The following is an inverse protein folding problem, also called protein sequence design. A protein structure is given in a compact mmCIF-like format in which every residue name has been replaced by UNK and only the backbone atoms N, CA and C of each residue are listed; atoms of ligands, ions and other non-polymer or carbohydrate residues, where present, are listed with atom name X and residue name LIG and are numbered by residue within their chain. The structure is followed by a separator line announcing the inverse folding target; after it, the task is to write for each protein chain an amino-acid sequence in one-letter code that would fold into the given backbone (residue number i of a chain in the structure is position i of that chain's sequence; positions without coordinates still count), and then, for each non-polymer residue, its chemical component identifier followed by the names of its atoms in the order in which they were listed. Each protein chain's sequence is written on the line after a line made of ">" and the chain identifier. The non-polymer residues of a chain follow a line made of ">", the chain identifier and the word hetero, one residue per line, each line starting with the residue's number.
data_IF_276533268198
#
_entry.id   IF_276533268198
#
_cell.length_a   1.000
_cell.length_b   1.000
_cell.length_c   1.000
_cell.angle_alpha   90.00
_cell.angle_beta   90.00
_cell.angle_gamma   90.00
#
_symmetry.space_group_name_H-M   'P 1'
#
loop_
_entity.id
_entity.type
_entity.pdbx_description
1 polymer ?
#
# COMPACT_ATOMS: atom_id res chain seq x y z
N UNK A 1 47.29 33.12 74.47
CA UNK A 1 46.22 33.56 73.66
C UNK A 1 46.70 33.12 72.35
N UNK A 2 45.80 31.96 71.73
CA UNK A 2 45.76 31.44 70.22
C UNK A 2 44.88 32.01 69.43
N UNK A 3 45.75 32.86 68.52
CA UNK A 3 45.06 33.64 67.18
C UNK A 3 44.34 32.08 66.16
N UNK A 4 43.22 32.55 66.27
CA UNK A 4 42.20 31.13 65.23
C UNK A 4 42.39 31.85 63.85
N UNK A 5 43.19 31.22 63.07
CA UNK A 5 43.00 31.74 61.50
C UNK A 5 41.61 30.43 60.87
N UNK A 6 40.84 31.31 60.33
CA UNK A 6 39.46 30.50 59.70
C UNK A 6 39.78 30.87 58.16
N UNK A 7 39.85 29.06 57.60
CA UNK A 7 39.89 29.39 56.03
C UNK A 7 38.37 29.12 55.88
N UNK A 8 37.89 30.01 55.15
CA UNK A 8 36.53 29.44 54.27
C UNK A 8 36.79 28.57 53.21
N UNK A 9 36.54 27.00 52.87
CA UNK A 9 36.46 26.27 51.16
C UNK A 9 34.73 26.71 50.92
N UNK A 10 35.02 27.70 49.94
CA UNK A 10 34.12 27.42 48.89
C UNK A 10 34.30 26.03 47.93
N UNK A 11 33.15 25.28 47.84
CA UNK A 11 32.80 24.63 47.04
C UNK A 11 31.89 24.42 46.03
N UNK A 12 32.37 24.56 44.88
CA UNK A 12 31.58 25.11 43.69
C UNK A 12 31.54 23.61 43.19
N UNK A 13 30.07 23.21 43.65
CA UNK A 13 29.90 22.02 42.88
C UNK A 13 29.39 22.74 41.23
N UNK A 14 29.92 22.07 40.09
CA UNK A 14 29.89 21.63 38.89
C UNK A 14 28.49 20.46 38.50
N UNK A 15 27.15 21.00 39.03
CA UNK A 15 26.27 20.10 38.30
C UNK A 15 26.56 19.72 36.50
N UNK A 16 26.81 18.73 36.15
CA UNK A 16 26.94 18.25 34.56
C UNK A 16 25.78 17.98 34.02
N UNK A 17 24.81 18.97 33.66
CA UNK A 17 23.70 18.39 33.02
C UNK A 17 23.82 17.84 31.97
N UNK A 18 23.87 17.07 31.77
CA UNK A 18 23.70 16.09 30.53
C UNK A 18 22.43 16.22 29.52
N UNK A 19 22.24 17.41 29.23
CA UNK A 19 21.22 17.85 28.47
C UNK A 19 21.00 16.32 27.41
N UNK A 20 20.24 15.34 27.70
CA UNK A 20 19.43 14.16 26.60
C UNK A 20 18.98 15.11 25.78
N UNK A 21 19.48 15.20 24.64
CA UNK A 21 19.44 15.36 23.29
C UNK A 21 18.27 14.31 23.05
N UNK A 22 16.82 14.46 22.81
CA UNK A 22 15.98 13.65 22.10
C UNK A 22 16.70 13.24 21.03
N UNK A 23 17.00 12.51 20.47
CA UNK A 23 17.12 12.27 19.07
C UNK A 23 15.96 12.70 17.85
N UNK A 24 16.63 13.28 17.22
CA UNK A 24 16.35 13.89 16.08
C UNK A 24 15.29 13.31 15.59
N UNK A 25 13.83 14.17 15.21
CA UNK A 25 13.47 13.32 14.50
C UNK A 25 13.63 13.02 13.07
N UNK A 26 12.95 11.73 12.72
CA UNK A 26 13.56 11.62 11.50
C UNK A 26 13.05 12.19 10.34
N UNK A 27 13.56 12.89 9.48
CA UNK A 27 12.48 13.90 8.58
C UNK A 27 12.64 12.61 7.19
N UNK A 28 11.26 11.88 7.01
CA UNK A 28 10.42 11.25 6.40
C UNK A 28 10.36 11.75 4.82
N UNK A 29 9.89 13.48 4.58
CA UNK A 29 9.80 14.12 3.77
C UNK A 29 11.25 14.36 3.27
N UNK A 30 12.48 14.23 3.14
CA UNK A 30 13.60 14.30 3.00
C UNK A 30 13.74 13.45 1.89
N UNK A 31 13.62 11.86 2.53
CA UNK A 31 13.22 10.56 1.84
C UNK A 31 12.61 10.66 0.84
N UNK A 32 11.28 11.15 0.98
CA UNK A 32 10.35 10.93 0.06
C UNK A 32 10.70 11.62 -1.45
N UNK A 33 10.77 12.85 -0.88
CA UNK A 33 11.64 13.76 -2.27
C UNK A 33 12.90 13.42 -2.75
N UNK A 34 13.95 12.57 -2.15
CA UNK A 34 15.23 11.72 -2.71
C UNK A 34 14.39 11.00 -3.44
N UNK A 35 13.58 9.73 -3.01
CA UNK A 35 12.88 8.59 -3.92
C UNK A 35 12.39 8.96 -5.26
N UNK A 36 11.31 10.47 -5.30
CA UNK A 36 10.43 10.92 -5.93
C UNK A 36 12.20 11.81 -7.36
N UNK A 37 12.71 12.61 -6.75
CA UNK A 37 14.00 12.59 -7.39
C UNK A 37 14.51 11.46 -8.68
N UNK A 38 14.80 10.30 -7.65
CA UNK A 38 15.33 8.81 -7.81
C UNK A 38 14.46 8.39 -8.71
N UNK A 39 13.32 8.40 -8.54
CA UNK A 39 12.25 7.29 -9.25
C UNK A 39 12.49 8.27 -10.61
N UNK A 40 12.14 9.43 -10.88
CA UNK A 40 12.08 10.42 -12.22
C UNK A 40 13.41 10.47 -13.11
N UNK A 41 14.45 10.12 -12.22
CA UNK A 41 15.65 10.33 -13.57
C UNK A 41 16.16 9.18 -13.35
N UNK A 42 15.50 7.91 -12.90
CA UNK A 42 16.24 6.61 -13.77
C UNK A 42 14.94 5.66 -14.42
N UNK A 43 14.06 5.93 -13.84
CA UNK A 43 12.42 5.16 -14.52
C UNK A 43 11.94 5.51 -15.60
N UNK A 44 11.61 7.08 -15.15
CA UNK A 44 10.81 7.81 -16.63
C UNK A 44 11.58 8.21 -17.54
N UNK A 45 10.68 7.90 -18.92
CA UNK A 45 11.48 8.55 -20.10
C UNK A 45 9.98 9.61 -20.45
N UNK A 46 10.60 10.64 -20.62
CA UNK A 46 10.17 11.86 -20.79
C UNK A 46 9.84 12.07 -22.25
N UNK A 47 10.09 10.79 -23.81
CA UNK A 47 10.53 10.55 -24.73
C UNK A 47 9.11 9.93 -24.65
N UNK A 48 8.46 9.23 -24.28
CA UNK A 48 7.09 8.17 -24.26
C UNK A 48 5.69 9.10 -23.15
N UNK A 49 6.23 9.65 -22.42
CA UNK A 49 5.87 9.61 -21.03
C UNK A 49 5.37 8.49 -20.35
N UNK A 50 6.39 7.06 -20.20
CA UNK A 50 5.95 5.98 -19.58
C UNK A 50 7.44 5.57 -18.97
N UNK A 51 7.38 4.38 -18.07
CA UNK A 51 8.58 4.09 -17.06
C UNK A 51 9.03 2.89 -17.16
N UNK A 52 10.24 2.37 -17.24
CA UNK A 52 11.35 1.56 -17.18
C UNK A 52 10.85 0.56 -16.10
N UNK A 53 10.68 -0.44 -16.24
CA UNK A 53 10.23 -1.59 -15.10
C UNK A 53 11.40 -1.41 -14.57
N UNK A 54 12.73 -1.57 -14.29
CA UNK A 54 14.27 -1.96 -13.42
C UNK A 54 15.02 -0.92 -14.19
N UNK A 55 15.56 -0.80 -13.32
CA UNK A 55 17.43 0.57 -14.16
C UNK A 55 17.80 -0.77 -14.36
N UNK A 56 17.48 -2.38 -14.62
CA UNK A 56 18.91 -3.06 -15.59
C UNK A 56 18.24 -3.57 -16.91
N UNK A 57 18.44 -4.52 -17.15
CA UNK A 57 18.06 -5.24 -18.21
C UNK A 57 16.19 -5.76 -18.01
N UNK A 58 15.76 -5.04 -18.84
CA UNK A 58 13.99 -5.47 -19.24
C UNK A 58 13.98 -6.48 -20.35
N UNK A 59 12.83 -7.19 -20.40
CA UNK A 59 12.36 -7.80 -21.66
C UNK A 59 11.23 -6.84 -22.67
N UNK A 60 10.83 -6.00 -21.98
CA UNK A 60 10.39 -4.95 -22.61
C UNK A 60 10.58 -3.38 -22.99
N UNK A 61 10.24 -2.84 -23.73
CA UNK A 61 11.16 -1.34 -23.30
C UNK A 61 10.42 -0.38 -21.94
N UNK A 62 9.01 -1.14 -21.59
CA UNK A 62 8.61 -0.18 -21.02
C UNK A 62 8.19 -0.67 -19.56
N UNK A 63 7.55 -0.79 -18.37
CA UNK A 63 7.51 -1.15 -17.55
C UNK A 63 5.86 -2.27 -17.64
N UNK A 64 5.52 -3.25 -17.11
CA UNK A 64 3.97 -3.51 -17.01
C UNK A 64 3.11 -2.20 -15.89
N UNK A 65 2.13 -2.18 -16.18
CA UNK A 65 1.00 -2.35 -14.80
C UNK A 65 1.23 -2.09 -13.60
N UNK A 66 1.55 -3.17 -13.22
CA UNK A 66 1.72 -3.23 -11.76
C UNK A 66 2.51 -2.35 -10.67
N UNK A 67 3.82 -2.11 -11.34
CA UNK A 67 4.60 -1.39 -10.60
C UNK A 67 3.97 0.41 -11.07
N UNK A 68 3.53 0.48 -11.63
CA UNK A 68 2.87 2.08 -12.38
C UNK A 68 1.30 2.15 -10.76
N UNK A 69 0.76 0.89 -10.78
CA UNK A 69 -0.10 0.82 -9.75
C UNK A 69 0.37 1.36 -8.04
N UNK A 70 1.91 0.69 -7.64
CA UNK A 70 2.58 1.48 -6.46
C UNK A 70 2.69 3.16 -6.84
N UNK A 71 3.05 3.20 -7.76
CA UNK A 71 3.87 4.27 -7.83
C UNK A 71 2.42 5.49 -7.79
N UNK A 72 1.40 5.50 -8.37
CA UNK A 72 -0.04 6.16 -8.53
C UNK A 72 -0.30 6.37 -6.85
N UNK A 73 -0.17 5.27 -6.28
CA UNK A 73 -0.30 5.53 -4.52
C UNK A 73 0.16 6.63 -3.99
N UNK A 74 2.19 5.91 -4.41
CA UNK A 74 2.85 6.52 -3.91
C UNK A 74 2.66 8.21 -3.91
N UNK A 75 2.70 8.56 -5.12
CA UNK A 75 2.18 10.26 -5.62
C UNK A 75 1.52 10.17 -4.62
N UNK A 76 0.11 9.83 -4.99
CA UNK A 76 -0.80 10.33 -4.04
C UNK A 76 -0.58 10.59 -2.35
N UNK A 77 0.23 9.59 -1.79
CA UNK A 77 1.03 9.99 -0.60
C UNK A 77 1.51 10.50 -0.42
N UNK A 78 2.43 10.81 -1.73
CA UNK A 78 3.97 12.21 -1.85
C UNK A 78 3.49 13.61 -2.01
N UNK A 79 2.38 13.48 -2.91
CA UNK A 79 1.12 15.02 -2.48
C UNK A 79 1.13 15.58 -1.13
N UNK A 80 0.61 14.88 -0.51
CA UNK A 80 -0.02 15.35 1.17
C UNK A 80 1.49 16.00 1.70
N UNK A 81 2.45 15.33 1.48
CA UNK A 81 3.80 15.97 1.87
C UNK A 81 4.29 17.05 1.36
N UNK A 82 4.14 17.37 0.17
CA UNK A 82 4.13 18.35 -0.33
C UNK A 82 3.07 18.92 -1.27
N UNK A 83 2.30 19.89 -0.33
CA UNK A 83 0.67 20.34 -1.18
C UNK A 83 1.40 21.04 -2.22
N UNK A 84 0.11 21.14 -2.76
CA UNK A 84 0.04 21.86 -4.50
C UNK A 84 1.16 21.42 -5.48
N UNK A 85 2.01 20.28 -5.64
CA UNK A 85 2.68 19.73 -6.24
C UNK A 85 1.64 18.76 -7.14
N UNK A 86 1.46 18.00 -8.28
CA UNK A 86 1.33 17.27 -8.93
C UNK A 86 1.28 16.06 -9.32
N UNK A 87 2.04 15.47 -8.62
CA UNK A 87 2.71 14.19 -8.93
C UNK A 87 2.01 12.87 -9.21
N UNK A 88 0.98 12.92 -9.20
CA UNK A 88 0.75 11.90 -10.12
C UNK A 88 -0.03 12.24 -11.15
N UNK A 89 -0.28 13.03 -11.79
CA UNK A 89 -0.53 13.87 -13.22
C UNK A 89 0.25 13.02 -14.05
N UNK A 90 1.39 12.68 -13.48
CA UNK A 90 2.10 12.16 -15.00
C UNK A 90 2.44 10.63 -15.07
N UNK A 91 1.68 10.03 -13.73
CA UNK A 91 1.53 8.66 -13.37
C UNK A 91 0.54 8.32 -13.74
N UNK A 92 -0.83 9.24 -13.71
CA UNK A 92 -1.97 8.89 -14.47
C UNK A 92 -1.99 8.98 -15.75
N UNK A 93 -1.37 9.81 -16.39
CA UNK A 93 -1.13 9.79 -17.96
C UNK A 93 -0.61 8.66 -18.50
N UNK A 94 0.57 8.42 -17.69
CA UNK A 94 1.50 6.93 -18.06
C UNK A 94 0.37 5.95 -18.45
N UNK A 95 -0.41 6.11 -16.98
CA UNK A 95 -1.25 4.65 -17.24
C UNK A 95 -2.32 4.34 -17.77
N UNK A 96 -3.41 5.65 -18.48
CA UNK A 96 -3.85 5.95 -19.67
C UNK A 96 -3.53 5.18 -21.05
N UNK A 97 -2.41 5.07 -20.67
CA UNK A 97 -2.11 4.51 -22.11
C UNK A 97 -2.17 3.01 -22.73
N UNK A 98 -2.14 2.63 -21.25
CA UNK A 98 -2.87 1.05 -20.55
C UNK A 98 -4.55 0.80 -21.34
N UNK A 99 -5.37 1.54 -21.24
CA UNK A 99 -6.25 1.61 -21.48
C UNK A 99 -7.60 1.13 -22.88
N UNK A 100 -7.44 -0.07 -22.28
CA UNK A 100 -8.72 -1.04 -23.09
C UNK A 100 -10.07 -0.87 -22.83
N UNK A 101 -10.57 -0.76 -24.06
CA UNK A 101 -12.32 -0.52 -23.91
C UNK A 101 -12.61 -1.83 -24.30
N UNK A 102 -12.20 -3.11 -24.93
CA UNK A 102 -12.81 -3.86 -25.20
C UNK A 102 -13.58 -4.42 -24.15
N UNK A 103 -14.85 -5.34 -24.93
CA UNK A 103 -15.82 -6.14 -23.77
C UNK A 103 -15.21 -7.07 -22.94
N UNK A 104 -15.72 -7.19 -21.60
CA UNK A 104 -16.97 -6.79 -21.66
C UNK A 104 -17.09 -5.21 -20.81
N UNK A 105 -16.29 -4.81 -20.52
CA UNK A 105 -16.11 -3.44 -19.78
C UNK A 105 -14.75 -2.68 -20.02
N UNK A 106 -14.48 -1.65 -19.92
CA UNK A 106 -13.58 -0.60 -20.12
C UNK A 106 -12.52 -1.26 -19.18
N UNK A 107 -11.26 -1.18 -19.19
CA UNK A 107 -10.27 -1.11 -18.14
C UNK A 107 -8.88 -1.01 -18.71
N UNK A 108 -7.82 -1.46 -17.66
CA UNK A 108 -6.71 -1.09 -17.97
C UNK A 108 -5.67 -2.89 -18.07
N UNK A 109 -4.87 -3.01 -18.91
CA UNK A 109 -4.01 -4.26 -19.04
C UNK A 109 -2.97 -3.94 -18.58
N UNK A 110 -2.52 -5.19 -18.80
CA UNK A 110 -1.45 -5.48 -17.98
C UNK A 110 0.18 -4.82 -18.81
N UNK A 111 -0.04 -4.46 -19.94
CA UNK A 111 1.14 -3.83 -20.93
C UNK A 111 0.43 -2.34 -21.91
N UNK A 112 1.38 -1.85 -22.15
CA UNK A 112 1.08 -0.36 -23.04
C UNK A 112 0.26 -0.90 -24.66
N UNK A 113 -0.73 -0.63 -24.75
CA UNK A 113 -1.70 -0.70 -25.65
C UNK A 113 -1.07 -0.60 -27.35
N UNK A 114 -0.32 0.36 -27.15
CA UNK A 114 0.04 0.44 -28.83
C UNK A 114 1.35 -0.58 -29.03
N UNK A 115 2.06 -0.77 -27.91
CA UNK A 115 3.46 -1.95 -27.96
C UNK A 115 2.43 -3.09 -28.41
N UNK A 116 1.44 -3.34 -27.48
CA UNK A 116 1.21 -4.97 -27.10
C UNK A 116 0.14 -5.40 -26.67
N UNK A 117 -1.07 -6.28 -27.56
CA UNK A 117 -1.91 -6.57 -26.90
C UNK A 117 -2.20 -7.65 -25.65
N UNK A 118 -2.12 -6.97 -24.42
CA UNK A 118 -2.09 -8.14 -23.06
C UNK A 118 -3.24 -8.28 -21.99
N UNK A 119 -3.27 -9.64 -21.41
CA UNK A 119 -4.30 -9.62 -20.62
C UNK A 119 -4.60 -8.60 -19.87
N UNK A 120 -6.00 -8.31 -19.26
CA UNK A 120 -5.83 -7.96 -18.15
C UNK A 120 -6.49 -8.22 -16.47
N UNK A 121 -5.90 -7.90 -15.51
CA UNK A 121 -5.98 -8.44 -14.29
C UNK A 121 -6.72 -7.24 -13.46
N UNK A 122 -7.91 -8.15 -12.93
CA UNK A 122 -8.69 -7.46 -12.15
C UNK A 122 -8.11 -6.38 -10.68
N UNK A 123 -6.95 -6.60 -10.20
CA UNK A 123 -6.68 -6.25 -9.02
C UNK A 123 -5.26 -5.14 -9.49
N UNK A 124 -4.83 -5.67 -10.30
CA UNK A 124 -4.11 -4.03 -11.13
C UNK A 124 -4.90 -3.06 -11.13
N UNK A 125 -6.08 -3.56 -11.50
CA UNK A 125 -7.30 -2.19 -12.05
C UNK A 125 -7.25 -1.71 -10.45
N UNK A 126 -7.89 -2.51 -9.65
CA UNK A 126 -8.68 -2.67 -8.21
C UNK A 126 -7.28 -1.28 -7.53
N UNK A 127 -5.98 -1.56 -7.66
CA UNK A 127 -4.62 -0.66 -7.16
C UNK A 127 -4.93 0.63 -7.79
N UNK A 128 -5.22 0.89 -9.16
CA UNK A 128 -5.31 2.74 -9.71
C UNK A 128 -6.42 2.90 -9.26
N UNK A 129 -7.67 2.36 -9.19
CA UNK A 129 -9.21 2.97 -8.11
C UNK A 129 -8.84 3.08 -7.09
N UNK A 130 -8.23 2.70 -5.96
CA UNK A 130 -7.70 2.92 -4.86
C UNK A 130 -7.17 4.53 -4.62
N UNK A 131 -6.39 4.17 -5.17
CA UNK A 131 -5.61 5.33 -5.39
C UNK A 131 -5.75 6.57 -5.78
N UNK A 132 -7.01 6.44 -6.70
CA UNK A 132 -7.96 7.70 -7.27
C UNK A 132 -8.83 8.08 -6.31
N UNK A 133 -9.41 7.01 -5.61
CA UNK A 133 -10.79 7.02 -4.72
C UNK A 133 -9.87 8.04 -3.37
N UNK A 134 -8.80 7.63 -3.04
CA UNK A 134 -8.06 8.76 -1.70
C UNK A 134 -7.45 9.82 -2.68
N UNK A 135 -7.03 10.12 -4.20
CA UNK A 135 -7.15 11.12 -4.24
C UNK A 135 -8.45 12.05 -4.30
N UNK A 136 -9.57 11.48 -4.74
CA UNK A 136 -10.91 11.72 -5.03
C UNK A 136 -11.33 12.59 -3.65
N UNK A 137 -10.81 11.66 -2.68
CA UNK A 137 -10.87 12.16 -0.87
C UNK A 137 -9.88 13.20 -0.39
N UNK A 138 -9.37 13.98 -1.26
CA UNK A 138 -8.13 14.85 -0.95
C UNK A 138 -8.21 16.00 -1.48
N UNK A 139 -8.65 15.88 -3.06
CA UNK A 139 -8.75 17.08 -4.10
C UNK A 139 -10.25 17.63 -4.20
N UNK A 140 -11.15 16.57 -4.20
CA UNK A 140 -12.55 16.43 -4.77
C UNK A 140 -12.98 16.27 -5.95
N UNK A 141 -11.70 16.11 -7.22
CA UNK A 141 -11.58 16.39 -8.75
C UNK A 141 -12.52 15.30 -8.70
N UNK A 142 -13.64 15.64 -9.84
CA UNK A 142 -14.56 14.08 -10.26
C UNK A 142 -13.97 13.23 -11.02
N UNK A 143 -12.54 13.67 -11.70
CA UNK A 143 -12.03 12.74 -12.63
C UNK A 143 -11.06 11.81 -12.61
N UNK A 144 -10.91 11.84 -10.85
CA UNK A 144 -10.29 10.83 -10.28
C UNK A 144 -11.83 9.67 -9.32
N UNK A 145 -12.82 9.98 -9.41
CA UNK A 145 -14.05 9.50 -9.25
C UNK A 145 -14.46 8.24 -10.74
N UNK A 146 -14.31 9.24 -11.52
CA UNK A 146 -14.76 8.37 -13.15
C UNK A 146 -13.87 7.19 -13.58
N UNK A 147 -12.90 7.78 -12.88
CA UNK A 147 -11.54 6.43 -13.01
C UNK A 147 -11.84 5.28 -12.22
N UNK A 148 -12.58 5.35 -10.98
CA UNK A 148 -12.73 4.56 -9.99
C UNK A 148 -14.14 3.90 -10.44
N UNK A 149 -15.12 4.47 -10.20
CA UNK A 149 -16.01 4.04 -11.23
C UNK A 149 -16.42 2.75 -12.66
N UNK A 150 -15.39 3.46 -13.59
CA UNK A 150 -15.33 2.69 -14.53
C UNK A 150 -14.40 1.41 -13.91
N UNK A 151 -13.81 1.27 -13.05
CA UNK A 151 -12.41 0.44 -12.47
C UNK A 151 -13.98 -0.43 -11.86
N UNK A 152 -14.58 -0.30 -10.99
CA UNK A 152 -15.39 -1.26 -10.14
C UNK A 152 -16.48 -1.58 -10.96
N UNK A 153 -16.73 -1.02 -12.11
CA UNK A 153 -17.55 -2.17 -13.59
C UNK A 153 -16.65 -2.89 -13.83
N UNK A 154 -15.75 -2.56 -14.33
CA UNK A 154 -14.76 -3.71 -14.77
C UNK A 154 -14.65 -5.02 -13.86
N UNK A 155 -14.43 -4.95 -12.82
CA UNK A 155 -14.13 -5.18 -11.48
C UNK A 155 -15.47 -6.29 -11.49
N UNK A 156 -16.52 -6.10 -11.61
CA UNK A 156 -17.69 -6.61 -11.05
C UNK A 156 -17.86 -7.88 -12.41
N UNK A 157 -17.05 -7.83 -13.52
CA UNK A 157 -17.12 -8.46 -14.76
C UNK A 157 -16.35 -10.07 -13.99
N UNK A 158 -15.55 -9.70 -13.17
CA UNK A 158 -14.91 -10.96 -12.69
C UNK A 158 -15.28 -11.43 -12.04
N UNK A 159 -16.69 -10.98 -11.18
CA UNK A 159 -17.51 -11.72 -10.16
C UNK A 159 -18.29 -13.04 -10.68
N UNK A 160 -18.77 -14.27 -10.15
CA UNK A 160 -19.42 -15.55 -10.50
C UNK A 160 -19.51 -16.17 -9.19
N UNK A 161 -20.39 -17.25 -9.23
CA UNK A 161 -20.88 -18.23 -8.51
C UNK A 161 -19.96 -19.89 -8.48
N UNK A 162 -18.71 -19.72 -9.23
CA UNK A 162 -18.01 -21.07 -9.28
C UNK A 162 -17.72 -21.29 -7.97
N UNK A 163 -17.52 -20.82 -7.18
CA UNK A 163 -16.66 -21.11 -5.97
C UNK A 163 -17.51 -20.70 -4.78
N UNK A 164 -18.75 -20.15 -4.99
CA UNK A 164 -19.51 -19.56 -3.84
C UNK A 164 -19.79 -18.36 -4.08
N UNK A 165 -18.87 -17.55 -5.05
CA UNK A 165 -18.83 -16.15 -4.84
C UNK A 165 -17.29 -15.75 -5.24
N UNK A 166 -17.11 -14.66 -5.15
CA UNK A 166 -15.39 -14.09 -5.27
C UNK A 166 -15.36 -13.63 -6.66
N UNK A 167 -14.04 -12.84 -6.53
CA UNK A 167 -13.70 -11.95 -8.14
C UNK A 167 -12.28 -13.19 -8.54
N UNK A 168 -12.49 -13.71 -9.88
CA UNK A 168 -11.25 -14.01 -10.24
C UNK A 168 -9.95 -13.14 -10.53
N UNK A 169 -8.59 -13.26 -10.66
CA UNK A 169 -7.48 -12.18 -10.58
C UNK A 169 -7.11 -12.13 -11.92
N UNK A 170 -7.23 -13.07 -12.89
CA UNK A 170 -7.09 -12.61 -14.71
C UNK A 170 -8.09 -12.23 -15.23
N UNK A 171 -8.66 -11.64 -16.38
CA UNK A 171 -10.11 -11.89 -16.97
C UNK A 171 -10.25 -13.31 -18.09
N UNK A 172 -9.03 -13.01 -19.17
CA UNK A 172 -9.08 -14.26 -20.00
C UNK A 172 -8.76 -15.64 -19.64
N UNK A 173 -8.29 -15.74 -18.13
CA UNK A 173 -7.73 -16.90 -17.46
C UNK A 173 -7.99 -17.19 -16.15
N UNK A 174 -9.76 -17.74 -16.38
CA UNK A 174 -10.62 -17.94 -14.85
C UNK A 174 -10.23 -19.22 -14.37
N UNK A 175 -8.91 -18.90 -13.71
CA UNK A 175 -8.52 -20.72 -13.68
C UNK A 175 -8.08 -20.15 -12.01
N UNK A 176 -8.45 -19.15 -11.09
CA UNK A 176 -8.26 -18.64 -9.32
C UNK A 176 -9.10 -17.89 -9.16
N UNK A 177 -9.40 -17.59 -8.29
CA UNK A 177 -9.85 -16.21 -7.49
C UNK A 177 -8.99 -16.48 -5.84
N UNK A 178 -8.61 -14.89 -6.02
CA UNK A 178 -7.46 -14.58 -4.44
C UNK A 178 -8.15 -13.46 -3.90
N UNK A 179 -7.15 -13.51 -2.82
CA UNK A 179 -7.72 -12.94 -1.87
C UNK A 179 -6.75 -11.53 -2.47
N UNK A 180 -5.86 -11.16 -3.33
CA UNK A 180 -5.68 -10.12 -4.08
C UNK A 180 -6.22 -9.37 -4.93
N UNK A 181 -7.01 -9.76 -5.45
CA UNK A 181 -8.61 -9.47 -6.70
C UNK A 181 -9.94 -9.19 -5.51
N UNK A 182 -9.87 -10.44 -4.55
CA UNK A 182 -11.09 -9.82 -3.82
C UNK A 182 -10.90 -8.49 -2.47
N UNK A 183 -10.22 -8.58 -1.74
CA UNK A 183 -9.59 -7.89 -0.93
C UNK A 183 -9.28 -5.97 -1.32
N UNK A 184 -8.72 -6.31 -2.67
CA UNK A 184 -8.91 -4.35 -2.93
C UNK A 184 -10.05 -4.12 -3.25
N UNK A 185 -10.73 -5.11 -4.07
CA UNK A 185 -12.51 -5.26 -4.39
C UNK A 185 -13.33 -4.81 -3.66
N UNK A 186 -13.29 -5.42 -2.26
CA UNK A 186 -13.63 -4.62 -0.96
C UNK A 186 -13.82 -3.36 -0.45
N UNK A 187 -12.16 -2.99 -0.79
CA UNK A 187 -11.95 -1.62 -0.63
C UNK A 187 -12.63 -0.58 -1.25
N UNK A 188 -12.23 -0.67 -3.07
CA UNK A 188 -12.69 -0.32 -3.75
C UNK A 188 -14.51 0.19 -3.87
N UNK A 189 -15.31 -1.05 -3.40
CA UNK A 189 -16.63 -0.89 -3.13
C UNK A 189 -17.09 -0.13 -1.60
N UNK A 190 -16.07 0.03 -0.75
CA UNK A 190 -16.15 0.42 0.81
C UNK A 190 -16.03 2.21 0.31
N UNK A 191 -14.86 2.28 -0.23
CA UNK A 191 -14.73 3.96 -0.48
C UNK A 191 -15.69 4.21 -1.47
N UNK A 192 -16.17 3.51 -2.31
CA UNK A 192 -17.12 4.44 -3.20
C UNK A 192 -18.36 4.36 -2.68
N UNK A 193 -19.16 3.27 -1.89
CA UNK A 193 -20.15 3.27 -0.40
C UNK A 193 -20.36 4.45 0.33
N UNK A 194 -18.95 4.50 1.38
CA UNK A 194 -18.63 5.94 1.78
C UNK A 194 -18.47 7.24 1.08
N UNK A 195 -18.18 7.69 -0.53
CA UNK A 195 -18.38 8.58 -1.20
C UNK A 195 -19.92 8.75 -1.33
N UNK A 196 -20.26 8.03 -2.52
CA UNK A 196 -21.54 8.09 -2.73
C UNK A 196 -22.85 7.75 -2.15
N UNK A 197 -22.77 6.94 -1.19
CA UNK A 197 -24.02 6.42 -0.22
C UNK A 197 -24.86 5.74 -1.32
N UNK A 198 -24.55 4.97 -2.21
CA UNK A 198 -25.20 4.00 -3.06
C UNK A 198 -25.12 2.54 -2.13
N UNK A 199 -26.30 1.91 -1.84
CA UNK A 199 -26.27 0.87 -1.17
C UNK A 199 -25.66 -0.78 -1.86
N UNK A 200 -25.72 -0.48 -3.04
CA UNK A 200 -25.22 -1.47 -4.33
C UNK A 200 -23.62 -1.86 -4.26
N UNK A 201 -22.39 -0.88 -3.72
CA UNK A 201 -21.36 -0.59 -3.66
C UNK A 201 -21.38 -1.62 -1.66
N UNK A 202 -21.75 -1.13 -1.06
CA UNK A 202 -22.21 -2.09 0.51
C UNK A 202 -22.30 -3.00 0.29
N UNK A 203 -23.45 -3.61 -0.63
CA UNK A 203 -23.74 -4.66 -0.67
C UNK A 203 -23.06 -5.64 -1.40
N UNK A 204 -22.06 -5.18 -2.30
CA UNK A 204 -21.11 -6.20 -2.56
C UNK A 204 -19.55 -6.10 -2.25
N UNK A 205 -19.65 -4.89 -1.47
CA UNK A 205 -18.43 -4.85 -0.42
C UNK A 205 -18.86 -6.36 0.63
N UNK A 206 -20.08 -6.32 1.32
CA UNK A 206 -20.36 -7.41 2.25
C UNK A 206 -20.04 -8.61 1.21
N UNK A 207 -20.40 -8.96 0.73
CA UNK A 207 -20.93 -10.24 -0.34
C UNK A 207 -19.70 -10.73 -0.78
N UNK A 208 -18.55 -9.79 -1.22
CA UNK A 208 -16.74 -10.39 -1.35
C UNK A 208 -16.24 -10.17 0.33
N UNK A 209 -16.75 -9.73 0.90
CA UNK A 209 -15.98 -9.84 2.28
C UNK A 209 -16.37 -11.19 2.88
N UNK A 210 -17.48 -11.55 2.56
CA UNK A 210 -18.07 -13.01 3.84
C UNK A 210 -17.30 -13.87 3.02
N UNK A 211 -17.15 -14.41 1.45
CA UNK A 211 -16.50 -14.81 0.55
C UNK A 211 -15.21 -15.19 0.73
N UNK A 212 -14.21 -14.14 0.87
CA UNK A 212 -12.90 -14.19 1.40
C UNK A 212 -12.88 -14.78 2.86
N UNK A 213 -13.19 -14.18 3.55
CA UNK A 213 -13.41 -14.96 4.95
C UNK A 213 -13.72 -16.19 5.19
N UNK A 214 -14.49 -16.42 4.40
CA UNK A 214 -15.05 -18.17 4.63
C UNK A 214 -13.95 -18.95 3.77
N UNK A 215 -13.63 -18.36 2.85
CA UNK A 215 -12.55 -19.50 1.78
C UNK A 215 -11.51 -19.02 2.62
N UNK A 216 -10.62 -18.00 2.48
CA UNK A 216 -9.18 -17.60 2.50
C UNK A 216 -8.69 -17.15 3.59
N UNK A 217 -9.78 -16.96 4.63
CA UNK A 217 -8.89 -16.40 6.42
C UNK A 217 -8.49 -17.78 6.94
N UNK A 218 -7.44 -17.71 7.01
CA UNK A 218 -6.60 -18.96 7.70
C UNK A 218 -6.61 -19.21 9.42
N UNK A 219 -6.51 -20.23 10.11
CA UNK A 219 -6.99 -20.47 11.67
C UNK A 219 -5.97 -19.18 12.18
N UNK A 220 -5.13 -19.14 11.35
CA UNK A 220 -4.48 -17.80 12.34
C UNK A 220 -4.87 -16.48 12.27
N UNK A 221 -5.71 -16.10 11.89
CA UNK A 221 -6.34 -14.93 11.04
C UNK A 221 -5.66 -13.85 10.12
N UNK A 222 -4.57 -14.57 9.65
CA UNK A 222 -3.89 -14.24 8.51
C UNK A 222 -4.68 -15.00 6.63
N UNK A 223 -4.70 -14.04 5.74
CA UNK A 223 -5.58 -14.60 4.53
C UNK A 223 -4.20 -15.54 3.41
N UNK A 224 -4.86 -16.75 3.26
CA UNK A 224 -4.69 -17.18 1.94
C UNK A 224 -4.52 -16.36 0.42
N UNK A 225 -3.71 -16.90 -0.77
CA UNK A 225 -3.56 -16.81 -1.88
C UNK A 225 -5.03 -16.27 -2.43
N UNK A 226 -5.25 -17.96 -2.79
CA UNK A 226 -6.08 -18.16 -3.35
C UNK A 226 -6.88 -19.50 -3.73
N UNK A 227 -8.13 -19.82 -4.19
CA UNK A 227 -8.50 -20.92 -4.44
C UNK A 227 -8.78 -21.02 -5.75
N UNK A 228 -8.13 -22.47 -6.05
CA UNK A 228 -8.25 -22.34 -7.61
C UNK A 228 -9.45 -23.20 -8.28
N UNK A 229 -9.82 -23.25 -9.60
CA UNK A 229 -10.73 -23.10 -10.36
C UNK A 229 -10.66 -24.12 -11.43
N UNK A 230 -11.52 -25.25 -11.54
CA UNK A 230 -12.60 -25.82 -10.58
C UNK A 230 -12.50 -27.04 -9.54
N UNK A 231 -11.13 -26.93 -9.34
CA UNK A 231 -10.73 -27.83 -8.51
C UNK A 231 -11.04 -27.74 -7.03
N UNK A 232 -11.41 -25.98 -6.64
CA UNK A 232 -11.48 -25.74 -5.18
C UNK A 232 -10.23 -25.75 -4.19
N UNK A 233 -9.09 -26.20 -4.41
CA UNK A 233 -8.24 -26.08 -3.86
C UNK A 233 -7.67 -25.11 -2.68
N UNK A 234 -7.45 -24.82 -1.91
CA UNK A 234 -7.00 -23.72 -1.39
C UNK A 234 -5.16 -23.45 -1.96
N UNK A 235 -4.48 -22.19 -2.48
CA UNK A 235 -3.21 -22.03 -2.12
C UNK A 235 -3.24 -21.65 -1.28
N UNK A 236 -2.55 -22.20 -0.24
CA UNK A 236 -2.29 -21.64 1.20
C UNK A 236 -0.94 -20.92 1.35
N UNK A 237 -0.67 -20.26 0.56
CA UNK A 237 0.63 -19.15 0.24
C UNK A 237 -0.13 -17.96 1.26
N UNK A 238 0.92 -17.23 2.31
CA UNK A 238 0.35 -16.05 2.78
C UNK A 238 1.40 -14.47 2.91
N UNK A 239 0.27 -14.13 2.00
CA UNK A 239 1.43 -12.68 1.53
C UNK A 239 0.71 -11.35 2.74
N UNK A 240 1.66 -9.82 2.54
CA UNK A 240 1.47 -9.45 4.02
C UNK A 240 0.00 -8.42 3.33
N UNK A 241 0.11 -8.26 1.79
CA UNK A 241 -0.91 -7.46 1.20
C UNK A 241 -2.23 -7.89 1.45
N UNK A 242 -2.48 -9.55 0.95
CA UNK A 242 -3.32 -10.23 1.33
C UNK A 242 -4.08 -10.02 2.55
N UNK A 243 -3.31 -9.70 3.62
CA UNK A 243 -3.70 -9.48 5.02
C UNK A 243 -4.20 -8.49 4.87
N UNK A 244 -3.15 -7.27 4.66
CA UNK A 244 -3.28 -5.86 4.90
C UNK A 244 -4.85 -5.41 3.90
N UNK A 245 -4.93 -5.71 2.97
CA UNK A 245 -6.19 -5.40 2.32
C UNK A 245 -7.45 -5.99 3.38
N UNK A 246 -7.64 -7.10 3.77
CA UNK A 246 -8.52 -7.54 4.98
C UNK A 246 -8.63 -7.00 6.43
N UNK A 247 -7.56 -6.28 6.67
CA UNK A 247 -7.17 -5.50 7.62
C UNK A 247 -7.83 -4.53 7.40
N UNK A 248 -7.60 -3.21 6.34
CA UNK A 248 -8.14 -2.14 6.27
C UNK A 248 -9.33 -2.44 5.83
N UNK A 249 -10.38 -3.50 5.22
CA UNK A 249 -11.55 -3.21 5.01
C UNK A 249 -12.10 -3.82 6.29
N UNK A 250 -11.64 -4.45 7.57
CA UNK A 250 -12.64 -4.74 8.95
C UNK A 250 -12.64 -3.52 9.17
N UNK A 251 -11.36 -2.44 9.10
CA UNK A 251 -11.83 -1.04 9.92
C UNK A 251 -13.10 -0.37 9.12
N UNK A 252 -12.58 -0.39 7.96
CA UNK A 252 -13.45 0.64 6.70
C UNK A 252 -15.03 0.06 7.29
N UNK A 253 -15.38 -1.12 7.29
CA UNK A 253 -16.55 -1.79 7.78
C UNK A 253 -16.93 -1.43 9.18
N UNK A 254 -16.28 -1.36 10.20
CA UNK A 254 -16.44 -0.86 11.67
C UNK A 254 -17.07 0.32 11.17
N UNK A 255 -15.98 1.04 10.78
CA UNK A 255 -16.44 2.58 11.00
C UNK A 255 -17.80 3.39 9.78
N UNK A 256 -18.16 2.05 9.07
CA UNK A 256 -19.46 2.71 8.20
C UNK A 256 -20.29 2.05 9.48
N UNK A 257 -20.34 0.70 9.59
CA UNK A 257 -21.63 -0.12 10.42
C UNK A 257 -21.71 0.03 11.69
N UNK A 258 -20.48 0.22 12.09
CA UNK A 258 -20.33 0.67 13.83
C UNK A 258 -20.49 -1.09 14.68
N UNK A 259 -20.43 -1.92 14.16
CA UNK A 259 -20.39 -3.18 14.78
C UNK A 259 -19.13 -3.43 15.01
N UNK A 260 -19.07 -3.89 16.60
CA UNK A 260 -17.70 -3.92 17.16
C UNK A 260 -17.21 -5.12 16.41
N UNK A 261 -18.06 -6.61 15.70
CA UNK A 261 -17.37 -7.73 15.38
C UNK A 261 -16.35 -7.26 14.35
N UNK A 262 -16.26 -6.27 13.40
CA UNK A 262 -15.12 -6.03 12.52
C UNK A 262 -13.91 -5.48 13.22
N UNK A 263 -14.10 -4.72 14.24
CA UNK A 263 -13.10 -3.75 15.13
C UNK A 263 -12.17 -5.10 15.64
N UNK A 264 -13.20 -5.74 16.36
CA UNK A 264 -12.46 -7.01 17.08
C UNK A 264 -11.46 -8.34 16.07
N UNK A 265 -12.28 -8.32 14.70
CA UNK A 265 -11.34 -8.52 13.76
C UNK A 265 -10.43 -7.80 13.64
N UNK A 266 -10.57 -6.73 13.20
CA UNK A 266 -8.96 -5.71 12.59
C UNK A 266 -8.09 -5.99 13.94
N UNK A 267 -8.31 -6.14 14.74
CA UNK A 267 -7.39 -6.16 16.54
C UNK A 267 -6.33 -8.11 15.88
N UNK A 268 -7.27 -8.67 15.90
CA UNK A 268 -7.08 -10.20 15.87
C UNK A 268 -6.00 -10.01 14.26
N UNK A 269 -6.47 -9.82 13.36
CA UNK A 269 -5.27 -9.76 12.31
C UNK A 269 -4.37 -8.84 12.18
N UNK A 270 -4.22 -7.59 12.76
CA UNK A 270 -3.02 -6.91 12.93
C UNK A 270 -2.30 -7.62 13.86
N UNK A 271 -2.63 -7.85 15.37
CA UNK A 271 -1.50 -8.93 15.94
C UNK A 271 -1.17 -10.29 15.63
N UNK A 272 -2.05 -10.79 14.65
CA UNK A 272 -1.69 -12.43 13.78
C UNK A 272 -0.80 -11.77 12.94
N UNK A 273 -0.82 -10.35 12.15
CA UNK A 273 -0.08 -10.43 10.93
C UNK A 273 1.64 -9.82 11.57
N UNK A 274 1.55 -9.11 12.57
CA UNK A 274 3.06 -8.68 13.64
C UNK A 274 3.67 -10.17 13.46
N UNK A 275 2.96 -10.98 14.44
CA UNK A 275 3.57 -12.25 14.87
C UNK A 275 3.85 -13.17 13.58
N UNK A 276 3.31 -13.34 12.51
CA UNK A 276 3.92 -14.09 10.94
C UNK A 276 4.78 -13.49 10.23
N UNK A 277 4.83 -12.32 10.12
CA UNK A 277 5.55 -11.88 9.08
C UNK A 277 6.69 -11.12 9.38
N UNK A 278 6.57 -10.88 11.06
CA UNK A 278 7.77 -9.42 10.86
C UNK A 278 8.81 -10.61 12.42
N UNK A 279 9.70 -11.41 11.43
CA UNK A 279 11.09 -12.25 11.51
C UNK A 279 12.34 -11.92 11.44
N UNK A 280 13.01 -12.16 12.96
CA UNK A 280 14.20 -11.38 12.84
C UNK A 280 14.39 -10.01 12.64
N UNK A 281 13.57 -9.22 12.80
CA UNK A 281 13.84 -7.67 13.24
C UNK A 281 13.53 -7.49 11.34
N UNK A 282 12.79 -8.40 10.78
CA UNK A 282 12.55 -8.14 9.45
C UNK A 282 10.69 -8.20 8.82
N UNK A 283 10.76 -7.23 8.06
CA UNK A 283 9.48 -7.50 7.15
C UNK A 283 9.76 -8.78 6.03
N UNK A 284 8.94 -9.67 5.11
CA UNK A 284 9.08 -10.10 4.07
C UNK A 284 10.15 -8.79 2.68
N UNK A 285 10.99 -9.48 1.80
CA UNK A 285 11.68 -8.85 1.10
C UNK A 285 10.56 -8.33 -0.53
N UNK A 286 9.35 -8.28 -0.02
CA UNK A 286 8.58 -7.44 -0.87
C UNK A 286 7.82 -6.34 -0.49
N UNK A 287 8.64 -5.32 -0.86
CA UNK A 287 8.73 -4.04 -0.14
C UNK A 287 6.78 -3.31 -0.35
N UNK A 288 6.53 -3.29 -1.38
CA UNK A 288 5.01 -2.89 -1.78
C UNK A 288 4.43 -3.83 -0.97
N UNK A 289 4.68 -5.03 -0.74
CA UNK A 289 3.51 -5.87 -0.13
C UNK A 289 2.77 -5.71 1.62
N UNK A 290 4.49 -5.26 2.16
CA UNK A 290 4.58 -4.81 3.16
C UNK A 290 3.86 -3.15 3.36
N UNK A 291 3.90 -2.05 2.63
CA UNK A 291 3.45 -1.23 2.58
C UNK A 291 2.16 -1.01 2.72
N UNK A 292 1.59 -2.07 1.75
CA UNK A 292 -0.17 -2.33 1.94
C UNK A 292 -0.57 -2.90 2.65
N UNK A 293 0.28 -3.61 3.63
CA UNK A 293 -0.14 -3.97 5.19
C UNK A 293 -0.10 -2.98 5.99
N UNK A 294 0.68 -1.96 6.17
CA UNK A 294 0.99 -0.92 6.47
C UNK A 294 -0.65 0.33 6.41
N UNK A 295 -1.23 0.19 5.08
CA UNK A 295 -2.63 0.98 4.94
C UNK A 295 -3.48 0.01 5.84
N UNK A 296 -3.65 -0.81 5.76
CA UNK A 296 -4.46 -1.83 7.09
C UNK A 296 -4.08 -1.06 8.73
N UNK A 297 -2.96 -0.87 9.17
CA UNK A 297 -2.48 -0.45 10.45
C UNK A 297 -2.98 1.10 10.39
N UNK A 298 -2.51 1.78 9.24
CA UNK A 298 -2.88 3.51 9.56
C UNK A 298 -4.41 3.54 9.40
N UNK A 299 -5.31 2.75 8.94
CA UNK A 299 -6.87 2.92 8.99
C UNK A 299 -6.76 2.43 10.71
N UNK A 300 -6.66 1.35 11.09
CA UNK A 300 -6.53 0.81 12.31
C UNK A 300 -6.65 2.11 13.81
N UNK A 301 -5.34 2.82 13.57
CA UNK A 301 -4.36 3.55 14.14
C UNK A 301 -5.59 4.82 14.48
N UNK A 302 -6.33 5.44 13.32
CA UNK A 302 -7.63 6.14 13.09
C UNK A 302 -8.56 5.87 13.94
N UNK A 303 -8.68 4.40 14.09
CA UNK A 303 -9.79 4.40 15.37
C UNK A 303 -9.54 3.94 16.55
N UNK A 304 -8.16 3.35 16.79
CA UNK A 304 -7.62 2.97 18.51
C UNK A 304 -6.56 3.88 19.03
N UNK A 305 -6.29 4.39 18.14
CA UNK A 305 -4.62 5.36 18.30
C UNK A 305 -3.76 4.61 19.37
N UNK A 306 -3.55 2.91 18.84
CA UNK A 306 -2.56 2.58 19.65
C UNK A 306 -1.16 2.65 18.32
N UNK A 307 0.32 3.19 18.93
CA UNK A 307 0.89 3.71 18.18
C UNK A 307 1.56 2.84 17.84
N UNK A 308 1.76 1.55 19.04
CA UNK A 308 2.78 0.11 19.19
C UNK A 308 2.47 -0.82 18.19
N UNK A 309 1.26 -0.72 17.80
CA UNK A 309 0.84 -1.99 16.62
C UNK A 309 1.40 -1.37 15.54
N UNK A 310 2.36 -0.33 15.05
CA UNK A 310 2.94 -0.07 13.88
C UNK A 310 4.30 0.19 13.79
N UNK A 311 5.15 -0.13 15.48
CA UNK A 311 6.11 0.17 15.47
C UNK A 311 7.31 -0.72 14.34
N UNK A 312 7.10 -2.28 14.12
CA UNK A 312 7.79 -2.87 13.45
C UNK A 312 7.83 -2.44 12.37
N UNK A 313 7.51 -1.20 11.61
CA UNK A 313 7.15 -0.73 10.33
C UNK A 313 8.34 0.12 10.08
N UNK A 314 8.25 1.04 11.02
CA UNK A 314 9.46 2.18 11.64
C UNK A 314 10.49 1.43 11.66
N UNK A 315 10.90 0.52 12.80
CA UNK A 315 11.93 -0.27 12.92
C UNK A 315 12.50 -1.24 11.56
N UNK A 316 11.52 -1.35 10.56
CA UNK A 316 12.03 -2.35 9.60
C UNK A 316 12.65 -0.89 8.49
N UNK A 317 11.77 0.26 7.99
CA UNK A 317 11.80 1.42 7.39
C UNK A 317 13.13 1.83 7.60
N UNK A 318 13.61 2.01 8.60
CA UNK A 318 15.05 2.59 8.83
C UNK A 318 16.19 1.92 8.57
N UNK A 319 15.89 0.38 8.66
CA UNK A 319 17.00 -0.40 8.72
C UNK A 319 17.37 -0.34 6.82
N UNK A 320 15.97 -0.68 6.72
CA UNK A 320 16.39 -0.39 4.73
C UNK A 320 16.91 0.73 4.12
N UNK A 321 16.24 2.04 5.18
CA UNK A 321 16.84 3.28 4.40
C UNK A 321 18.66 3.15 4.46
N UNK A 322 18.77 3.09 6.10
CA UNK A 322 20.09 2.72 6.20
C UNK A 322 20.99 1.84 5.66
N UNK A 323 20.94 0.55 5.06
CA UNK A 323 21.60 -0.34 4.76
C UNK A 323 21.22 -1.13 3.30
N UNK A 324 19.61 -0.79 2.62
CA UNK A 324 19.68 -1.43 1.66
C UNK A 324 19.31 -0.25 0.50
N UNK A 325 20.15 0.93 0.69
CA UNK A 325 19.98 1.83 -0.27
C UNK A 325 22.30 2.33 -0.95
N UNK A 326 21.72 2.13 -2.28
CA UNK A 326 22.90 2.32 -3.21
C UNK A 326 23.08 4.07 -2.81
N UNK A 327 24.56 4.16 -3.90
CA UNK A 327 25.32 5.20 -4.08
C UNK A 327 24.56 6.67 -4.43
N UNK A 328 23.29 6.06 -5.62
CA UNK A 328 22.48 6.69 -6.50
C UNK A 328 21.45 6.96 -5.85
N UNK A 329 20.76 6.41 -4.45
CA UNK A 329 19.95 6.72 -3.36
C UNK A 329 18.58 5.77 -3.77
N UNK A 330 18.95 4.69 -4.74
CA UNK A 330 17.80 3.78 -4.55
C UNK A 330 17.62 2.80 -4.12
N UNK A 331 16.79 2.23 -3.44
CA UNK A 331 16.27 0.96 -2.48
C UNK A 331 16.22 -0.29 -3.02
N UNK A 332 16.77 -1.61 -2.25
CA UNK A 332 16.27 -2.45 -2.64
C UNK A 332 18.25 -3.39 -2.51
N UNK A 333 18.27 -4.59 -2.24
CA UNK A 333 19.94 -5.44 -2.17
C UNK A 333 20.15 -6.07 -3.31
N UNK A 334 19.18 -5.51 -4.56
CA UNK A 334 19.60 -6.60 -6.08
C UNK A 334 20.24 -5.25 -6.67
N UNK A 335 21.20 -5.62 -7.18
CA UNK A 335 22.08 -4.67 -8.29
C UNK A 335 20.86 -4.01 -9.33
N UNK A 336 19.95 -4.84 -9.88
CA UNK A 336 18.48 -4.58 -10.37
C UNK A 336 18.03 -3.35 -9.76
N UNK A 337 17.32 -2.61 -9.56
CA UNK A 337 16.14 -1.78 -8.87
C UNK A 337 15.29 -1.71 -9.79
N UNK A 338 13.61 -1.66 -9.25
CA UNK A 338 12.97 -2.11 -9.43
C UNK A 338 12.01 -0.69 -9.15
N UNK A 339 10.93 -0.21 -10.00
CA UNK A 339 10.27 0.51 -10.01
C UNK A 339 9.22 0.53 -8.92
N UNK A 340 8.98 -0.94 -8.67
CA UNK A 340 7.62 -1.00 -7.72
C UNK A 340 8.65 -1.24 -6.29
N UNK A 341 9.70 -1.32 -6.36
CA UNK A 341 10.25 -0.97 -4.95
C UNK A 341 10.59 0.58 -4.54
N UNK A 342 11.13 0.91 -5.56
CA UNK A 342 11.16 2.40 -5.65
C UNK A 342 9.95 3.30 -4.82
N UNK A 343 8.87 2.92 -5.60
CA UNK A 343 7.19 3.19 -4.88
C UNK A 343 7.13 2.94 -3.74
N UNK A 344 7.31 1.49 -3.45
CA UNK A 344 6.70 0.87 -2.28
C UNK A 344 7.41 1.77 -1.17
N UNK A 345 8.90 2.28 -1.41
CA UNK A 345 9.67 2.95 -0.28
C UNK A 345 9.07 4.43 0.10
N UNK A 346 8.36 4.94 -1.59
CA UNK A 346 8.17 5.88 -0.94
C UNK A 346 6.69 6.84 -0.08
N UNK A 347 5.75 5.66 -0.82
CA UNK A 347 4.80 5.53 -0.17
C UNK A 347 4.79 4.96 1.72
N UNK A 348 5.80 4.31 2.02
CA UNK A 348 5.98 4.40 3.12
C UNK A 348 6.41 5.19 3.79
N UNK A 349 7.49 5.85 3.48
CA UNK A 349 7.66 6.78 4.31
C UNK A 349 7.02 8.00 4.41
N UNK A 350 6.43 8.30 3.19
CA UNK A 350 5.26 9.47 3.81
C UNK A 350 4.28 8.96 4.68
N UNK A 351 3.64 7.63 4.27
CA UNK A 351 2.66 7.58 5.52
C UNK A 351 3.29 7.29 6.22
N UNK A 352 4.64 7.34 6.94
CA UNK A 352 5.36 7.15 8.43
C UNK A 352 4.97 8.72 8.56
N UNK A 353 5.44 9.43 7.69
CA UNK A 353 5.82 11.29 7.95
C UNK A 353 4.02 11.25 8.48
N UNK A 354 2.91 11.01 8.44
CA UNK A 354 2.02 11.21 8.85
C UNK A 354 1.57 10.60 10.12
N UNK A 355 1.91 9.58 10.47
CA UNK A 355 1.77 9.07 11.55
C UNK A 355 2.98 8.83 12.42
N UNK A 356 3.86 10.01 13.09
CA UNK A 356 4.32 10.25 13.63
C UNK A 356 3.71 11.71 14.54
#
# INVERSE_FOLDING_TARGET
>A
MIRVILFLFLFILCFSVTANAQPAETDYKSRVNALSKSINSVFYESETGLYKETNGKNNKPHSYLWPLCALVQATNEAEQTEPGKEFMKPVLAAIAQYHNTNPPAPGYQAYVTKEEKDSRFYDDNQWIAIACLDAYNRTKKKSYLDIAEEIYRFQMTGYDEKSGGGLYWKEDEKNTKNTCSNGPGILVALQLYKITKKKEYLTAAIKLYDWTNRNLRSADGIFYDAIKIPSLKIDSAKYTYNTGTMLQSNVLLYTITKEKKYLDEAELIAGSAEKYFYKNKKLPGNYWFNVVLLRGYEELYKVNKNKKQWQFFVDDAERIWKNERDEKGLIGIKEAKTLIDQSAMMEMYARLDRLK
#
